data_IF_610099759415
#
_entry.id   IF_610099759415
#
_cell.length_a   1.000
_cell.length_b   1.000
_cell.length_c   1.000
_cell.angle_alpha   90.00
_cell.angle_beta   90.00
_cell.angle_gamma   90.00
#
_symmetry.space_group_name_H-M   'P 1'
#
loop_
_entity.id
_entity.type
_entity.pdbx_description
1 polymer ?
#
# COMPACT_ATOMS: atom_id res chain seq x y z
N UNK A 1 9.60 10.68 16.60
CA UNK A 1 8.49 11.67 17.39
C UNK A 1 7.51 11.76 16.05
N UNK A 2 6.66 12.27 17.18
CA UNK A 2 5.22 11.97 16.56
C UNK A 2 4.32 13.07 15.97
N UNK A 3 5.20 14.12 15.66
CA UNK A 3 4.91 15.14 14.85
C UNK A 3 4.23 14.95 13.51
N UNK A 4 4.71 13.76 13.07
CA UNK A 4 4.11 13.99 11.66
C UNK A 4 3.03 13.36 11.72
N UNK A 5 2.47 13.69 10.64
CA UNK A 5 0.79 13.43 10.26
C UNK A 5 0.47 12.25 8.44
N UNK A 6 -1.01 12.35 8.53
CA UNK A 6 -0.59 11.52 7.33
C UNK A 6 -0.58 11.71 5.84
N UNK A 7 -0.46 13.17 6.07
CA UNK A 7 0.41 13.71 4.38
C UNK A 7 1.61 14.13 4.52
N UNK A 8 2.26 13.83 5.62
CA UNK A 8 3.53 13.43 5.29
C UNK A 8 4.17 11.97 5.37
N UNK A 9 3.70 11.60 3.97
CA UNK A 9 3.40 9.92 3.91
C UNK A 9 4.81 9.55 3.52
N UNK A 10 6.02 10.41 2.57
CA UNK A 10 7.40 9.84 2.54
C UNK A 10 8.03 9.93 4.20
N UNK A 11 7.89 10.49 4.62
CA UNK A 11 8.88 11.06 6.07
C UNK A 11 8.21 9.45 7.11
N UNK A 12 6.97 9.44 6.95
CA UNK A 12 6.46 8.54 7.45
C UNK A 12 6.98 6.92 7.23
N UNK A 13 6.91 6.71 5.67
CA UNK A 13 6.98 5.52 5.19
C UNK A 13 9.28 5.08 5.88
N UNK A 14 10.02 6.55 5.76
CA UNK A 14 11.28 6.21 5.58
C UNK A 14 11.32 5.96 7.80
N UNK A 15 10.31 6.03 8.32
CA UNK A 15 10.44 6.14 9.67
C UNK A 15 10.36 4.83 10.36
N UNK A 16 8.63 4.26 9.37
CA UNK A 16 8.17 3.22 10.02
C UNK A 16 8.72 1.81 8.93
N UNK A 17 9.36 2.35 7.76
CA UNK A 17 9.72 1.33 7.15
C UNK A 17 10.61 -0.07 7.71
N UNK A 18 11.75 0.67 8.47
CA UNK A 18 12.84 -0.57 9.35
C UNK A 18 12.25 -1.08 10.15
N UNK A 19 11.09 -0.24 10.72
CA UNK A 19 10.33 -1.13 12.03
C UNK A 19 9.36 -2.37 11.44
N UNK A 20 9.08 -2.23 10.29
CA UNK A 20 8.16 -2.63 9.41
C UNK A 20 8.82 -3.96 9.06
N UNK A 21 10.41 -3.80 8.24
CA UNK A 21 10.91 -4.88 8.12
C UNK A 21 11.77 -5.80 8.90
N UNK A 22 11.75 -5.24 10.35
CA UNK A 22 12.46 -6.13 11.34
C UNK A 22 11.20 -6.89 11.63
N UNK A 23 10.39 -6.19 11.67
CA UNK A 23 8.94 -7.27 11.81
C UNK A 23 8.82 -8.48 11.22
N UNK A 24 9.00 -8.20 10.05
CA UNK A 24 8.66 -9.34 8.55
C UNK A 24 9.93 -10.13 8.66
N UNK A 25 11.37 -9.64 9.33
CA UNK A 25 12.37 -10.99 9.87
C UNK A 25 12.06 -11.56 10.61
N UNK A 26 12.05 -10.84 11.34
CA UNK A 26 11.62 -12.01 12.97
C UNK A 26 10.19 -12.69 13.31
N UNK A 27 9.28 -12.33 11.97
CA UNK A 27 8.00 -13.47 11.46
C UNK A 27 8.58 -14.28 10.79
N UNK A 28 9.28 -14.56 10.01
CA UNK A 28 9.95 -14.93 8.94
C UNK A 28 10.93 -16.13 9.76
N UNK A 29 11.89 -15.88 10.35
CA UNK A 29 12.74 -16.14 11.25
C UNK A 29 12.05 -17.29 12.73
N UNK A 30 10.86 -16.70 13.04
CA UNK A 30 10.51 -17.96 14.01
C UNK A 30 8.98 -18.70 13.49
N UNK A 31 9.13 -18.52 11.89
CA UNK A 31 8.34 -19.52 11.37
C UNK A 31 6.93 -18.91 11.13
N UNK A 32 6.41 -17.95 12.16
CA UNK A 32 5.60 -17.05 12.01
C UNK A 32 4.55 -16.67 10.94
N UNK A 33 3.51 -16.24 10.99
CA UNK A 33 2.14 -15.97 9.78
C UNK A 33 2.30 -14.50 10.13
N UNK A 34 2.74 -13.79 8.99
CA UNK A 34 2.37 -12.32 9.47
C UNK A 34 1.64 -11.68 8.24
N UNK A 35 0.61 -11.01 8.29
CA UNK A 35 0.33 -9.88 7.25
C UNK A 35 0.07 -8.69 7.72
N UNK A 36 0.69 -7.77 6.71
CA UNK A 36 0.84 -6.36 6.66
C UNK A 36 0.04 -5.55 5.76
N UNK A 37 -0.48 -4.63 5.80
CA UNK A 37 -1.42 -3.70 5.02
C UNK A 37 -0.70 -2.28 5.38
N UNK A 38 -0.81 -1.64 4.59
CA UNK A 38 -0.41 0.37 4.57
C UNK A 38 -0.18 0.49 3.28
N UNK A 39 0.42 1.79 3.36
CA UNK A 39 0.94 2.55 2.51
C UNK A 39 2.36 3.17 2.64
N UNK A 40 3.14 2.36 3.38
CA UNK A 40 4.53 2.52 3.96
C UNK A 40 5.81 1.90 3.91
N UNK A 41 5.05 1.00 3.03
CA UNK A 41 5.52 0.10 2.35
C UNK A 41 6.58 0.39 0.53
N UNK A 42 7.91 0.49 0.75
CA UNK A 42 8.36 1.14 -0.73
C UNK A 42 8.52 -0.05 -1.74
N UNK A 43 8.47 0.37 -3.05
CA UNK A 43 8.33 -0.03 -4.05
C UNK A 43 10.38 -0.96 -4.21
N UNK A 44 10.98 -0.52 -3.59
CA UNK A 44 12.31 -0.99 -3.45
C UNK A 44 12.12 -2.15 -2.68
N UNK A 45 11.19 -2.48 -1.80
CA UNK A 45 11.29 -3.39 -0.42
C UNK A 45 12.15 -4.20 -0.54
N UNK A 46 12.62 -5.23 -2.02
CA UNK A 46 13.16 -6.26 -2.53
C UNK A 46 14.84 -6.19 -1.94
N UNK A 47 15.23 -4.70 -1.85
CA UNK A 47 16.37 -4.20 -1.54
C UNK A 47 17.10 -4.52 -0.17
N UNK A 48 16.10 -4.55 0.46
CA UNK A 48 16.41 -4.93 1.96
C UNK A 48 16.54 -6.45 2.43
N UNK A 49 16.19 -7.33 1.83
CA UNK A 49 16.10 -8.65 2.39
C UNK A 49 16.48 -9.77 1.38
N UNK A 50 17.74 -10.35 2.30
CA UNK A 50 18.04 -11.62 1.15
C UNK A 50 17.13 -12.82 0.42
N UNK A 51 17.98 -13.57 -0.38
CA UNK A 51 17.08 -14.32 -0.93
C UNK A 51 16.59 -14.81 0.22
N UNK A 52 17.24 -15.21 0.93
CA UNK A 52 16.55 -16.78 2.20
C UNK A 52 15.22 -15.82 2.75
N UNK A 53 14.95 -14.67 2.78
CA UNK A 53 13.71 -13.75 3.42
C UNK A 53 12.90 -14.01 1.87
N UNK A 54 13.42 -13.56 0.57
CA UNK A 54 12.59 -13.27 -0.29
C UNK A 54 11.59 -14.29 -0.67
N UNK A 55 12.27 -15.53 -0.44
CA UNK A 55 11.29 -16.80 -0.89
C UNK A 55 9.59 -16.99 -0.15
N UNK A 56 10.11 -16.18 1.27
CA UNK A 56 8.66 -16.45 2.13
C UNK A 56 7.73 -15.35 2.02
N UNK A 57 7.86 -13.98 1.27
CA UNK A 57 7.36 -13.50 1.27
C UNK A 57 6.50 -12.68 -0.38
N UNK A 58 5.15 -12.47 0.17
CA UNK A 58 4.35 -12.24 -0.64
C UNK A 58 3.90 -10.75 -0.64
N UNK A 59 3.51 -10.12 -1.44
CA UNK A 59 3.64 -8.59 -2.18
C UNK A 59 2.72 -8.11 -3.05
N UNK A 60 1.73 -7.55 -2.61
CA UNK A 60 0.77 -7.10 -3.67
C UNK A 60 0.28 -5.85 -3.54
N UNK A 61 0.11 -4.99 -4.56
CA UNK A 61 0.07 -3.48 -4.96
C UNK A 61 -1.36 -3.53 -4.87
N UNK A 62 -2.96 -3.25 -4.40
CA UNK A 62 -4.03 -3.02 -4.89
C UNK A 62 -3.80 -1.41 -5.68
N UNK A 63 -3.75 -2.05 -6.87
CA UNK A 63 -3.60 -0.49 -7.55
C UNK A 63 -5.66 -0.43 -8.69
N UNK A 64 -6.36 0.69 -8.19
CA UNK A 64 -7.70 0.89 -8.76
C UNK A 64 -7.95 1.38 -10.24
N UNK A 65 -8.41 1.19 -11.26
CA UNK A 65 -8.43 1.53 -12.45
C UNK A 65 -8.73 3.27 -12.97
N UNK A 66 -8.87 3.28 -13.86
CA UNK A 66 -9.65 4.59 -14.04
C UNK A 66 -10.74 5.12 -13.97
N UNK A 67 -11.30 3.68 -14.81
CA UNK A 67 -12.95 3.48 -14.62
C UNK A 67 -13.59 2.89 -13.25
N UNK A 68 -12.82 2.21 -12.29
CA UNK A 68 -13.06 2.08 -10.83
C UNK A 68 -13.60 3.49 -10.54
N UNK A 69 -12.11 4.40 -10.44
CA UNK A 69 -12.24 5.54 -9.39
C UNK A 69 -13.47 6.21 -9.79
N UNK A 70 -13.96 6.25 -11.30
CA UNK A 70 -14.81 7.14 -11.79
C UNK A 70 -16.06 6.85 -11.35
N UNK A 71 -16.83 5.23 -11.66
CA UNK A 71 -17.76 4.77 -11.05
C UNK A 71 -17.83 4.81 -9.82
N UNK A 72 -17.03 4.86 -8.85
CA UNK A 72 -17.37 4.49 -7.34
C UNK A 72 -16.51 5.40 -6.42
N UNK A 73 -16.07 6.50 -6.94
CA UNK A 73 -15.29 7.73 -6.60
C UNK A 73 -16.35 8.13 -4.98
N UNK A 74 -17.41 8.12 -4.83
CA UNK A 74 -18.06 8.44 -3.97
C UNK A 74 -17.94 7.89 -2.88
N UNK A 75 -17.98 6.34 -3.11
CA UNK A 75 -17.86 5.30 -2.06
C UNK A 75 -16.35 5.59 -1.84
N UNK A 76 -15.34 5.14 -2.51
CA UNK A 76 -13.53 5.66 -2.13
C UNK A 76 -13.39 6.55 -0.84
N UNK A 77 -14.32 7.63 -1.74
CA UNK A 77 -14.20 9.17 -0.54
C UNK A 77 -14.95 8.50 1.01
N UNK A 78 -15.86 8.09 0.77
CA UNK A 78 -16.72 7.55 2.46
C UNK A 78 -16.07 6.73 2.87
N UNK A 79 -15.10 5.86 2.39
CA UNK A 79 -14.46 4.69 3.25
C UNK A 79 -13.68 4.85 3.53
N UNK A 80 -12.82 5.95 2.86
CA UNK A 80 -11.81 6.72 3.25
C UNK A 80 -11.62 7.49 4.92
N UNK A 81 -13.00 8.28 4.77
CA UNK A 81 -13.48 9.07 6.25
C UNK A 81 -13.51 8.03 7.34
N UNK A 82 -14.67 6.63 7.09
CA UNK A 82 -14.67 5.82 8.09
C UNK A 82 -13.58 5.09 8.36
N UNK A 83 -12.42 4.73 7.85
CA UNK A 83 -11.27 3.93 8.33
C UNK A 83 -10.39 5.20 8.96
N UNK A 84 -9.93 5.83 8.81
CA UNK A 84 -8.76 7.07 8.65
C UNK A 84 -9.04 8.09 9.77
N UNK A 85 -10.81 8.50 9.98
CA UNK A 85 -11.34 9.55 10.56
C UNK A 85 -10.62 11.01 10.63
N UNK A 86 -10.14 11.19 9.47
CA UNK A 86 -9.30 12.82 9.51
C UNK A 86 -10.16 13.15 9.59
N UNK A 87 -10.13 14.71 10.07
CA UNK A 87 -10.67 16.05 10.25
C UNK A 87 -11.04 16.70 8.51
N UNK A 88 -10.44 16.57 8.00
CA UNK A 88 -10.54 17.27 7.09
C UNK A 88 -10.26 16.14 5.85
N UNK A 89 -11.20 15.69 4.76
CA UNK A 89 -11.24 14.79 3.71
C UNK A 89 -11.06 15.37 2.18
N UNK A 90 -10.35 16.77 2.89
CA UNK A 90 -10.05 18.08 1.08
C UNK A 90 -9.22 16.76 -0.06
N UNK A 91 -8.41 16.36 1.40
CA UNK A 91 -7.07 15.51 -0.03
C UNK A 91 -7.73 14.27 -0.73
N UNK A 92 -8.80 14.08 -0.64
CA UNK A 92 -9.51 12.84 -0.86
C UNK A 92 -10.27 13.72 -2.01
N UNK A 93 -9.82 13.57 -3.75
CA UNK A 93 -10.34 14.31 -4.52
C UNK A 93 -10.15 12.89 -5.26
N UNK A 94 -10.94 13.39 -6.78
CA UNK A 94 -10.94 12.16 -7.67
C UNK A 94 -9.26 12.25 -8.57
N UNK A 95 -8.94 13.30 -8.40
CA UNK A 95 -7.56 13.49 -9.30
C UNK A 95 -6.55 13.32 -9.08
N UNK A 96 -6.64 13.45 -7.52
CA UNK A 96 -5.43 12.88 -6.40
C UNK A 96 -5.87 11.31 -6.20
N UNK A 97 -6.70 10.86 -6.15
CA UNK A 97 -6.45 9.02 -6.72
C UNK A 97 -6.56 8.86 -7.55
N UNK A 98 -6.53 9.35 -8.93
CA UNK A 98 -5.92 8.71 -10.28
C UNK A 98 -4.71 8.99 -9.75
N UNK A 99 -4.10 10.18 -9.60
CA UNK A 99 -2.54 10.04 -9.85
C UNK A 99 -2.08 9.11 -9.07
N UNK A 100 -2.61 8.88 -7.64
CA UNK A 100 -1.68 8.01 -6.75
C UNK A 100 -1.58 6.63 -7.55
N UNK A 101 -3.03 6.23 -8.01
CA UNK A 101 -3.30 5.04 -8.57
C UNK A 101 -2.28 4.70 -9.64
N UNK A 102 -1.97 5.94 -10.89
CA UNK A 102 -1.56 5.69 -12.12
C UNK A 102 -0.02 5.46 -11.24
N UNK A 103 0.63 6.44 -10.25
CA UNK A 103 1.83 6.38 -9.74
C UNK A 103 2.59 5.01 -9.04
N UNK A 104 1.19 4.19 -8.63
CA UNK A 104 1.64 3.19 -7.81
C UNK A 104 2.00 2.40 -8.85
N UNK A 105 0.57 1.97 -9.93
CA UNK A 105 0.93 1.28 -11.32
C UNK A 105 2.57 1.48 -12.05
N UNK A 106 2.81 2.35 -12.40
CA UNK A 106 4.27 2.68 -12.80
C UNK A 106 4.90 2.17 -11.82
N UNK A 107 5.14 2.63 -10.89
CA UNK A 107 6.12 2.46 -9.75
C UNK A 107 6.09 0.73 -9.81
N UNK A 108 5.02 0.10 -9.65
CA UNK A 108 5.09 -1.67 -9.73
C UNK A 108 5.69 -1.82 -11.01
N UNK A 109 5.49 -1.68 -12.21
CA UNK A 109 6.38 -1.76 -13.39
C UNK A 109 8.21 -1.79 -13.06
N UNK A 110 8.08 -0.41 -12.57
CA UNK A 110 9.72 -0.36 -12.49
C UNK A 110 10.11 -0.93 -11.99
N UNK A 111 9.53 -1.51 -10.58
CA UNK A 111 10.17 -2.18 -9.72
C UNK A 111 10.17 -4.16 -9.57
N UNK A 112 9.06 -4.06 -10.66
CA UNK A 112 8.62 -5.65 -10.61
C UNK A 112 7.95 -5.98 -9.57
N UNK A 113 6.71 -5.13 -8.88
CA UNK A 113 6.31 -5.45 -8.13
C UNK A 113 5.27 -5.85 -8.68
N UNK A 114 4.41 -7.04 -7.68
CA UNK A 114 2.69 -8.09 -8.10
C UNK A 114 2.17 -7.02 -7.92
N UNK A 115 0.53 -6.76 -8.44
CA UNK A 115 -0.16 -5.68 -8.18
C UNK A 115 -1.34 -6.66 -8.64
N UNK A 116 -2.39 -6.10 -8.16
CA UNK A 116 -4.14 -6.44 -7.98
C UNK A 116 -4.29 -5.04 -8.49
N UNK A 117 -4.92 -5.49 -9.92
CA UNK A 117 -6.23 -4.70 -10.69
C UNK A 117 -7.36 -4.24 -10.41
N UNK A 118 -7.99 -3.17 -9.43
CA UNK A 118 -9.15 -3.31 -8.91
C UNK A 118 -10.17 -2.72 -10.46
N UNK A 119 -11.05 -3.29 -11.31
CA UNK A 119 -11.37 -2.12 -12.41
C UNK A 119 -13.08 -2.62 -12.31
N UNK A 120 -13.64 -3.73 -12.00
CA UNK A 120 -15.22 -3.51 -12.60
C UNK A 120 -15.81 -3.39 -10.62
N UNK A 121 -15.05 -4.17 -9.62
CA UNK A 121 -16.05 -4.38 -8.53
C UNK A 121 -14.69 -4.67 -7.52
N UNK A 122 -14.34 -4.20 -6.51
CA UNK A 122 -13.55 -4.17 -5.20
C UNK A 122 -13.73 -5.96 -5.34
N UNK A 123 -12.91 -6.33 -5.51
CA UNK A 123 -12.84 -7.90 -5.56
C UNK A 123 -11.35 -8.15 -5.42
N UNK A 124 -10.46 -9.12 -4.55
CA UNK A 124 -9.43 -9.59 -4.18
C UNK A 124 -9.48 -11.16 -4.25
N UNK A 125 -8.49 -11.61 -5.12
CA UNK A 125 -8.64 -13.19 -5.60
C UNK A 125 -6.70 -12.98 -5.28
N UNK A 126 -6.42 -13.76 -4.15
CA UNK A 126 -5.08 -14.04 -4.12
C UNK A 126 -4.95 -15.29 -3.43
N UNK A 127 -4.21 -16.17 -3.31
CA UNK A 127 -3.80 -17.18 -2.88
C UNK A 127 -2.75 -16.75 -1.42
N UNK A 128 -3.15 -17.00 -0.23
CA UNK A 128 -2.35 -16.61 0.81
C UNK A 128 -1.75 -18.03 1.11
#
# INVERSE_FOLDING_TARGET
NTNLTPEDDKELEEYLWPIIREMIKTAVENGQNLVIEGAYIPFNWKEDFDKEYLKEIKYYCLVMSETYINNHFNQIKKYANIVEKRPDDSWCTKESVLEENVHNFEMCKKYGCNYILIDKAYCIDIEL
#
